data_IF_163265188276
#
_entry.id   IF_163265188276
#
_cell.length_a   1.000
_cell.length_b   1.000
_cell.length_c   1.000
_cell.angle_alpha   90.00
_cell.angle_beta   90.00
_cell.angle_gamma   90.00
#
_symmetry.space_group_name_H-M   'P 1'
#
loop_
_entity.id
_entity.type
_entity.pdbx_description
1 polymer ?
#
# COMPACT_ATOMS: atom_id res chain seq x y z
N UNK A 1 21.19 40.94 -8.56
CA UNK A 1 21.07 38.96 -8.26
C UNK A 1 19.50 39.00 -7.66
N UNK A 2 19.12 39.96 -6.77
CA UNK A 2 17.77 39.17 -6.09
C UNK A 2 16.43 38.82 -7.34
N UNK A 3 16.49 39.83 -8.45
CA UNK A 3 15.29 39.59 -9.21
C UNK A 3 14.94 38.64 -9.96
N UNK A 4 16.48 37.85 -10.32
CA UNK A 4 16.50 36.40 -11.10
C UNK A 4 16.17 35.43 -9.84
N UNK A 5 16.06 35.78 -8.86
CA UNK A 5 15.70 34.06 -8.34
C UNK A 5 14.52 34.26 -8.12
N UNK A 6 13.63 35.65 -8.11
CA UNK A 6 12.17 35.43 -8.38
C UNK A 6 11.31 35.21 -9.25
N UNK A 7 11.65 35.44 -10.06
CA UNK A 7 11.29 35.22 -11.70
C UNK A 7 11.25 33.62 -12.01
N UNK A 8 12.83 32.96 -11.20
CA UNK A 8 12.82 31.73 -11.64
C UNK A 8 11.75 31.10 -10.54
N UNK A 9 11.42 31.19 -9.47
CA UNK A 9 10.53 30.54 -8.08
C UNK A 9 9.33 30.85 -9.20
N UNK A 10 8.82 31.92 -9.06
CA UNK A 10 7.21 32.28 -10.07
C UNK A 10 7.13 31.31 -11.53
N UNK A 11 8.33 31.24 -12.18
CA UNK A 11 8.46 30.23 -13.32
C UNK A 11 7.90 28.71 -12.92
N UNK A 12 8.98 28.55 -11.83
CA UNK A 12 8.45 26.86 -11.48
C UNK A 12 7.30 26.83 -11.49
N UNK A 13 6.73 27.51 -10.27
CA UNK A 13 5.19 27.34 -9.67
C UNK A 13 4.26 27.62 -10.43
N UNK A 14 4.34 28.25 -11.75
CA UNK A 14 3.48 28.24 -12.95
C UNK A 14 3.52 27.24 -14.05
N UNK A 15 4.66 26.42 -14.14
CA UNK A 15 5.10 25.20 -14.98
C UNK A 15 4.28 24.18 -13.97
N UNK A 16 4.29 24.03 -12.37
CA UNK A 16 4.18 23.31 -11.65
C UNK A 16 2.21 22.91 -11.59
N UNK A 17 1.81 24.24 -11.86
CA UNK A 17 0.43 24.49 -11.73
C UNK A 17 0.00 23.66 -13.05
N UNK A 18 0.18 24.42 -14.20
CA UNK A 18 0.10 24.14 -15.73
C UNK A 18 -0.05 22.53 -15.57
N UNK A 19 0.91 21.93 -15.45
CA UNK A 19 1.14 20.22 -15.10
C UNK A 19 0.08 19.60 -14.55
N UNK A 20 -0.11 20.10 -13.00
CA UNK A 20 -1.37 19.97 -12.75
C UNK A 20 -2.75 20.27 -13.20
N UNK A 21 -2.83 21.18 -13.55
CA UNK A 21 -4.30 21.25 -14.20
C UNK A 21 -4.11 20.39 -15.24
N UNK A 22 -2.91 20.29 -16.45
CA UNK A 22 -3.21 19.33 -17.87
C UNK A 22 -3.34 17.45 -17.34
N UNK A 23 -3.09 17.40 -15.88
CA UNK A 23 -3.34 15.71 -15.25
C UNK A 23 -4.62 15.74 -14.67
N UNK A 24 -5.48 16.89 -13.92
CA UNK A 24 -6.93 16.84 -14.04
C UNK A 24 -7.95 16.55 -15.11
N UNK A 25 -7.33 17.08 -16.18
CA UNK A 25 -8.30 17.76 -16.69
C UNK A 25 -8.08 16.30 -17.78
N UNK A 26 -7.28 15.60 -18.14
CA UNK A 26 -6.85 14.21 -18.88
C UNK A 26 -7.53 13.31 -17.82
N UNK A 27 -7.20 13.45 -16.59
CA UNK A 27 -7.89 12.09 -15.28
C UNK A 27 -10.04 12.65 -15.76
N UNK A 28 -10.03 13.54 -15.87
CA UNK A 28 -11.51 13.82 -16.03
C UNK A 28 -12.09 13.79 -17.56
N UNK A 29 -11.18 13.83 -18.38
CA UNK A 29 -11.82 13.25 -19.77
C UNK A 29 -12.01 11.45 -19.90
N UNK A 30 -10.55 11.04 -19.35
CA UNK A 30 -10.93 9.23 -19.33
C UNK A 30 -11.73 8.77 -18.69
N UNK A 31 -12.19 9.73 -17.24
CA UNK A 31 -13.28 9.12 -16.55
C UNK A 31 -14.30 9.43 -17.42
N UNK A 32 -14.79 10.32 -17.63
CA UNK A 32 -16.04 10.58 -19.12
C UNK A 32 -15.97 9.36 -19.81
N UNK A 33 -14.85 9.48 -20.70
CA UNK A 33 -15.15 8.68 -21.58
C UNK A 33 -15.57 6.82 -21.38
N UNK A 34 -14.86 6.16 -20.28
CA UNK A 34 -14.85 5.21 -19.77
C UNK A 34 -16.40 4.60 -19.38
N UNK A 35 -16.99 6.39 -18.83
CA UNK A 35 -19.04 5.87 -17.78
C UNK A 35 -19.51 6.31 -19.50
N UNK A 36 -19.20 6.99 -20.69
CA UNK A 36 -20.29 6.92 -21.64
C UNK A 36 -19.49 5.65 -22.65
N UNK A 37 -18.29 4.69 -22.68
CA UNK A 37 -18.49 3.68 -23.04
C UNK A 37 -19.68 2.36 -22.29
N UNK A 38 -19.91 2.56 -21.10
CA UNK A 38 -20.34 1.48 -20.12
C UNK A 38 -21.81 2.04 -20.57
N UNK A 39 -22.16 3.60 -20.55
CA UNK A 39 -23.72 3.84 -20.76
C UNK A 39 -23.95 3.61 -22.56
N UNK A 40 -23.25 3.04 -22.76
CA UNK A 40 -23.47 2.88 -24.61
C UNK A 40 -23.57 4.16 -25.18
N UNK A 41 -22.95 5.33 -25.44
CA UNK A 41 -23.04 6.38 -25.38
C UNK A 41 -24.37 7.37 -25.52
N UNK A 42 -25.27 6.88 -23.87
CA UNK A 42 -26.97 7.54 -23.29
C UNK A 42 -26.25 8.28 -22.46
N UNK A 43 -26.32 9.67 -22.50
CA UNK A 43 -26.11 10.97 -21.55
C UNK A 43 -26.78 11.01 -20.36
N UNK A 44 -27.99 10.48 -20.11
CA UNK A 44 -28.78 10.40 -19.34
C UNK A 44 -27.80 9.43 -18.38
N UNK A 45 -27.68 8.05 -18.87
CA UNK A 45 -27.49 7.05 -17.83
C UNK A 45 -25.75 6.98 -17.73
N UNK A 46 -24.97 8.11 -18.09
CA UNK A 46 -23.73 8.69 -18.15
C UNK A 46 -23.63 9.73 -16.35
N UNK A 47 -24.50 10.11 -17.17
CA UNK A 47 -24.84 11.54 -15.77
C UNK A 47 -25.28 10.88 -14.16
N UNK A 48 -25.98 9.85 -14.21
CA UNK A 48 -26.54 9.09 -12.86
C UNK A 48 -25.24 7.73 -12.97
N UNK A 49 -24.41 7.29 -13.88
CA UNK A 49 -22.96 7.10 -13.31
C UNK A 49 -21.98 7.79 -12.55
N UNK A 50 -21.95 8.81 -13.16
CA UNK A 50 -21.21 9.96 -12.55
C UNK A 50 -21.05 10.32 -11.28
N UNK A 51 -22.88 10.39 -10.73
CA UNK A 51 -23.17 10.77 -10.00
C UNK A 51 -23.30 9.42 -8.92
N UNK A 52 -23.17 8.66 -9.22
CA UNK A 52 -22.88 7.14 -8.73
C UNK A 52 -21.03 7.16 -8.40
N UNK A 53 -20.45 7.80 -8.98
CA UNK A 53 -19.23 7.42 -9.23
C UNK A 53 -18.02 8.84 -7.78
N UNK A 54 -19.34 9.85 -7.34
CA UNK A 54 -18.94 10.10 -6.07
C UNK A 54 -18.75 9.57 -4.83
N UNK A 55 -19.17 8.44 -5.03
CA UNK A 55 -18.75 7.69 -3.74
C UNK A 55 -18.54 6.70 -3.66
N UNK A 56 -16.93 6.57 -5.03
CA UNK A 56 -16.16 5.79 -5.46
C UNK A 56 -14.85 5.29 -4.05
N UNK A 57 -14.86 6.08 -3.69
CA UNK A 57 -13.67 5.86 -2.09
C UNK A 57 -14.46 5.13 -1.00
N UNK A 58 -15.82 5.09 -0.85
CA UNK A 58 -16.62 3.97 -0.49
C UNK A 58 -16.62 2.40 -0.61
N UNK A 59 -16.91 2.14 -1.59
CA UNK A 59 -17.03 1.22 -2.37
C UNK A 59 -16.32 -0.17 -2.24
N UNK A 60 -17.06 -1.23 -1.69
CA UNK A 60 -16.60 -2.58 -1.04
C UNK A 60 -15.95 -3.77 -2.39
N UNK A 61 -17.17 -3.09 -3.70
CA UNK A 61 -16.97 -4.01 -4.62
C UNK A 61 -16.84 -2.87 -5.85
N UNK A 62 -16.92 -3.63 -6.60
CA UNK A 62 -17.35 -2.44 -8.24
C UNK A 62 -19.06 -2.41 -8.55
N UNK A 63 -18.90 -1.04 -7.92
CA UNK A 63 -20.52 -0.87 -8.77
C UNK A 63 -20.81 -0.39 -9.78
N UNK A 64 -19.57 0.14 -10.30
CA UNK A 64 -20.15 0.42 -12.34
C UNK A 64 -19.13 -0.63 -12.84
N UNK A 65 -19.89 -1.75 -13.68
CA UNK A 65 -19.15 -2.92 -13.77
C UNK A 65 -17.91 -2.30 -14.91
N UNK A 66 -17.03 -3.09 -14.97
CA UNK A 66 -15.98 -2.86 -15.70
C UNK A 66 -15.15 -1.30 -15.58
N UNK A 67 -15.95 -0.59 -14.85
CA UNK A 67 -15.49 0.98 -15.00
C UNK A 67 -13.45 1.56 -14.42
N UNK A 68 -13.36 0.32 -13.57
CA UNK A 68 -12.06 -0.11 -13.04
C UNK A 68 -10.50 -0.40 -14.13
N UNK A 69 -11.27 -1.21 -14.84
CA UNK A 69 -11.07 -1.53 -15.96
C UNK A 69 -10.28 -0.43 -16.91
N UNK A 70 -11.34 0.10 -17.69
CA UNK A 70 -11.77 1.29 -18.00
C UNK A 70 -10.06 2.02 -18.09
N UNK A 71 -10.97 2.68 -16.98
CA UNK A 71 -9.42 3.98 -16.57
C UNK A 71 -7.81 3.36 -16.46
N UNK A 72 -8.29 2.08 -15.92
CA UNK A 72 -6.26 1.41 -15.50
C UNK A 72 -6.06 1.68 -16.77
N UNK A 73 -7.05 0.79 -18.20
CA UNK A 73 -6.19 0.48 -19.16
C UNK A 73 -5.99 1.56 -19.81
N UNK A 74 -6.57 2.60 -20.08
CA UNK A 74 -6.67 4.22 -20.54
C UNK A 74 -4.93 4.98 -20.03
N UNK A 75 -4.87 5.08 -18.81
CA UNK A 75 -3.69 5.11 -18.03
C UNK A 75 -2.46 3.97 -18.27
N UNK A 76 -2.62 2.80 -18.97
CA UNK A 76 -1.62 1.99 -19.58
C UNK A 76 -0.78 1.66 -18.26
N UNK A 77 -1.78 1.40 -17.42
CA UNK A 77 -1.50 0.81 -15.81
C UNK A 77 -2.34 -0.64 -15.96
N UNK A 78 -3.07 -1.13 -16.45
CA UNK A 78 -3.47 -2.51 -16.79
C UNK A 78 -3.72 -2.93 -18.47
N UNK A 79 -2.98 -3.51 -18.82
CA UNK A 79 -3.51 -4.69 -19.98
C UNK A 79 -4.44 -5.83 -20.07
N UNK A 80 -5.17 -4.94 -21.39
CA UNK A 80 -6.28 -5.32 -21.32
C UNK A 80 -6.60 -7.01 -21.97
N UNK A 81 -5.34 -7.19 -22.78
CA UNK A 81 -5.94 -8.44 -22.98
C UNK A 81 -4.85 -9.55 -22.83
N UNK A 82 -3.89 -8.95 -22.11
CA UNK A 82 -3.42 -9.99 -21.02
C UNK A 82 -3.68 -10.18 -19.56
N UNK A 83 -4.62 -9.45 -19.28
CA UNK A 83 -5.33 -9.12 -17.96
C UNK A 83 -4.52 -8.71 -16.37
N UNK A 84 -3.44 -7.78 -17.13
CA UNK A 84 -2.68 -7.80 -15.59
C UNK A 84 -2.32 -6.39 -15.91
N UNK A 85 -1.99 -5.83 -14.80
CA UNK A 85 -0.95 -4.41 -14.33
C UNK A 85 0.12 -4.37 -14.91
N UNK A 86 0.66 -3.60 -15.18
CA UNK A 86 1.51 -2.85 -15.54
C UNK A 86 2.43 -2.10 -14.50
N UNK A 87 3.50 -2.91 -14.33
CA UNK A 87 4.23 -2.89 -13.28
C UNK A 87 5.28 -1.46 -13.61
N UNK A 88 5.90 -1.68 -14.97
CA UNK A 88 6.59 -0.67 -15.48
C UNK A 88 6.14 0.83 -15.42
N UNK A 89 5.20 0.62 -16.21
CA UNK A 89 4.38 2.10 -15.94
C UNK A 89 3.76 2.37 -15.34
N UNK A 90 2.84 1.69 -13.82
CA UNK A 90 2.93 2.27 -12.81
C UNK A 90 4.12 2.62 -11.83
N UNK A 91 5.19 2.00 -11.99
CA UNK A 91 6.50 2.69 -11.54
C UNK A 91 6.82 3.88 -12.17
N UNK A 92 7.19 4.28 -13.49
CA UNK A 92 7.24 5.71 -14.06
C UNK A 92 6.65 6.43 -13.67
N UNK A 93 4.81 6.29 -13.91
CA UNK A 93 4.25 7.02 -13.65
C UNK A 93 3.92 7.45 -12.17
N UNK A 94 3.77 6.76 -11.23
CA UNK A 94 3.32 7.10 -9.47
C UNK A 94 4.46 6.71 -8.88
N UNK A 95 5.78 6.21 -8.85
CA UNK A 95 6.81 5.72 -8.33
C UNK A 95 6.93 4.48 -7.73
N UNK A 96 7.84 3.87 -7.22
CA UNK A 96 8.41 2.55 -7.07
C UNK A 96 7.44 2.37 -5.76
N UNK A 97 7.19 3.04 -4.58
CA UNK A 97 6.60 3.21 -3.42
C UNK A 97 5.28 2.68 -3.08
N UNK A 98 4.82 3.38 -4.79
CA UNK A 98 2.93 3.03 -5.11
C UNK A 98 2.59 1.68 -5.56
N UNK A 99 3.70 1.40 -6.61
CA UNK A 99 3.37 -0.45 -6.75
C UNK A 99 3.80 -0.84 -5.77
N UNK A 100 4.75 -1.15 -4.77
CA UNK A 100 5.08 -1.51 -3.67
C UNK A 100 3.88 -2.18 -2.57
N UNK A 101 3.08 -0.89 -2.21
CA UNK A 101 2.32 -0.98 -1.91
C UNK A 101 0.82 -1.97 -1.81
N UNK A 102 0.63 -1.26 -3.51
CA UNK A 102 -0.39 -2.69 -4.06
C UNK A 102 -0.05 -3.58 -4.94
N UNK A 103 0.93 -4.03 -4.45
CA UNK A 103 1.92 -5.43 -5.16
C UNK A 103 1.04 -6.75 -5.45
N UNK A 104 0.58 -6.85 -3.92
CA UNK A 104 -0.29 -8.03 -3.61
C UNK A 104 -1.36 -8.02 -4.88
N UNK A 105 -2.53 -6.77 -4.14
CA UNK A 105 -3.51 -6.90 -5.53
C UNK A 105 -2.88 -6.56 -6.88
N UNK A 106 -2.07 -6.42 -7.26
CA UNK A 106 -1.50 -6.52 -8.74
C UNK A 106 -1.07 -7.64 -8.79
N UNK A 107 -0.74 -9.05 -8.00
CA UNK A 107 -0.31 -10.34 -8.48
C UNK A 107 -1.33 -11.46 -8.17
N UNK A 108 -2.84 -10.86 -7.09
CA UNK A 108 -3.74 -11.70 -6.91
C UNK A 108 -4.66 -12.51 -7.56
N UNK A 109 -4.53 -13.65 -7.67
CA UNK A 109 -5.16 -14.75 -8.71
C UNK A 109 -6.95 -13.86 -8.63
N UNK A 110 -7.59 -13.99 -9.53
CA UNK A 110 -8.44 -13.28 -9.79
C UNK A 110 -9.41 -14.24 -10.68
N UNK A 111 -10.70 -14.51 -10.58
CA UNK A 111 -11.85 -14.96 -11.40
C UNK A 111 -12.51 -13.78 -12.31
N UNK A 112 -12.68 -13.09 -12.21
CA UNK A 112 -13.07 -11.72 -12.34
C UNK A 112 -12.24 -10.77 -12.67
N UNK A 113 -12.14 -10.13 -13.95
CA UNK A 113 -10.80 -8.92 -14.38
C UNK A 113 -11.34 -8.01 -14.31
N UNK A 114 -12.31 -7.66 -14.29
CA UNK A 114 -13.01 -6.29 -13.95
C UNK A 114 -13.00 -6.21 -12.40
N UNK A 115 -13.43 -7.13 -11.63
CA UNK A 115 -13.48 -7.28 -9.92
C UNK A 115 -11.58 -6.96 -9.58
N UNK A 116 -10.81 -7.75 -10.47
CA UNK A 116 -9.37 -7.73 -10.43
C UNK A 116 -9.11 -6.17 -10.38
N UNK A 117 -9.00 -5.32 -11.50
CA UNK A 117 -8.75 -3.85 -11.83
C UNK A 117 -9.08 -3.18 -10.96
N UNK A 118 -10.88 -3.61 -10.14
CA UNK A 118 -11.28 -2.57 -9.48
C UNK A 118 -10.36 -2.58 -7.99
N UNK A 119 -10.04 -3.78 -7.37
CA UNK A 119 -9.09 -3.83 -6.19
C UNK A 119 -8.09 -3.14 -6.47
N UNK A 120 -6.76 -3.62 -7.78
CA UNK A 120 -5.78 -2.76 -7.73
C UNK A 120 -5.93 -1.54 -7.83
N UNK A 121 -6.84 -0.27 -8.37
CA UNK A 121 -7.07 0.81 -8.79
C UNK A 121 -7.44 1.44 -7.35
N UNK A 122 -8.77 0.84 -6.52
CA UNK A 122 -8.76 1.18 -5.60
C UNK A 122 -7.61 1.01 -4.35
N UNK A 123 -7.07 0.05 -4.23
CA UNK A 123 -5.52 0.23 -3.60
C UNK A 123 -4.93 1.67 -4.02
N UNK A 124 -4.37 1.33 -5.30
CA UNK A 124 -3.95 3.13 -5.55
C UNK A 124 -3.86 4.04 -5.02
N UNK A 125 -5.76 4.06 -5.38
CA UNK A 125 -6.44 5.61 -4.13
C UNK A 125 -5.58 5.27 -2.80
N UNK A 126 -6.09 4.09 -2.26
CA UNK A 126 -5.59 4.10 -0.87
C UNK A 126 -3.88 4.53 -0.87
N UNK A 127 -3.00 4.16 -2.01
CA UNK A 127 -2.16 4.19 -1.63
C UNK A 127 -1.19 5.65 -1.69
N UNK A 128 -2.16 6.76 -2.79
CA UNK A 128 -1.86 7.96 -2.65
C UNK A 128 -2.22 8.52 -1.15
N UNK A 129 -2.68 8.60 -0.30
CA UNK A 129 -2.88 9.19 0.82
C UNK A 129 -1.71 8.29 2.00
N UNK A 130 -1.26 7.20 2.08
CA UNK A 130 -0.94 6.41 3.05
C UNK A 130 0.59 6.29 2.88
N UNK A 131 1.11 6.24 1.53
CA UNK A 131 2.45 6.17 1.20
C UNK A 131 3.38 7.41 1.38
N UNK A 132 2.66 8.45 1.63
CA UNK A 132 3.59 10.15 1.51
C UNK A 132 3.40 9.98 2.94
N UNK A 133 2.44 9.77 3.90
CA UNK A 133 2.74 9.86 5.00
C UNK A 133 3.48 8.98 6.47
N UNK A 134 3.03 7.95 5.68
CA UNK A 134 4.00 6.68 6.12
C UNK A 134 5.28 7.41 5.76
N UNK A 135 5.80 7.10 4.85
CA UNK A 135 6.62 7.60 4.20
C UNK A 135 7.74 8.85 5.47
N UNK A 136 6.73 10.12 5.47
CA UNK A 136 7.18 11.31 6.31
C UNK A 136 7.24 10.82 7.53
N UNK A 137 6.49 9.47 8.26
CA UNK A 137 7.33 9.31 9.86
C UNK A 137 8.65 8.13 9.75
N UNK A 138 8.41 7.53 8.91
CA UNK A 138 10.02 6.75 8.29
C UNK A 138 10.99 7.40 8.51
N UNK A 139 11.16 8.48 7.56
CA UNK A 139 12.51 9.84 7.38
C UNK A 139 12.20 10.04 8.66
N UNK A 140 11.25 11.15 9.10
CA UNK A 140 11.57 11.53 10.49
C UNK A 140 12.43 10.77 11.50
N UNK A 141 12.04 9.21 11.77
CA UNK A 141 12.52 8.54 12.72
C UNK A 141 14.07 8.08 11.96
N UNK A 142 14.88 7.88 10.75
CA UNK A 142 15.55 8.04 10.14
C UNK A 142 16.51 9.03 10.69
N UNK A 143 16.26 10.00 10.66
CA UNK A 143 16.74 11.69 10.85
C UNK A 143 17.08 11.02 12.60
N UNK A 144 16.08 11.03 13.41
CA UNK A 144 16.34 10.71 15.12
C UNK A 144 17.26 9.96 15.40
N UNK A 145 17.42 8.89 14.43
CA UNK A 145 18.35 7.84 14.84
C UNK A 145 19.53 7.79 14.53
N UNK A 146 20.36 8.95 13.32
CA UNK A 146 20.89 9.68 12.75
C UNK A 146 21.44 8.55 11.84
N UNK A 147 20.66 7.50 11.45
CA UNK A 147 21.07 6.41 10.61
C UNK A 147 21.26 6.63 8.69
N UNK A 148 22.27 5.66 8.75
CA UNK A 148 22.82 5.79 7.66
C UNK A 148 22.07 4.86 6.41
N UNK A 149 22.28 5.62 4.91
CA UNK A 149 21.66 4.43 3.89
C UNK A 149 21.96 3.31 4.21
N UNK A 150 23.43 2.84 4.78
CA UNK A 150 23.64 1.29 4.09
C UNK A 150 23.16 0.79 5.90
N UNK A 151 22.85 1.54 6.94
CA UNK A 151 22.33 0.50 8.18
C UNK A 151 20.83 0.19 7.53
N UNK A 152 20.32 0.85 6.87
CA UNK A 152 18.62 1.20 6.09
C UNK A 152 18.77 -0.04 5.64
N UNK A 153 19.85 -0.10 4.30
CA UNK A 153 19.55 -1.37 3.69
C UNK A 153 19.82 -2.70 3.89
N UNK A 154 19.96 -3.01 5.48
CA UNK A 154 20.11 -4.11 6.39
C UNK A 154 18.49 -4.49 6.60
N UNK A 155 17.47 -3.65 6.41
CA UNK A 155 15.99 -4.25 6.96
C UNK A 155 15.60 -4.60 5.40
N UNK A 156 16.37 -4.68 4.32
CA UNK A 156 15.57 -5.15 3.01
C UNK A 156 15.51 -7.26 3.46
N UNK A 157 16.33 -7.35 4.50
CA UNK A 157 16.71 -9.23 4.60
C UNK A 157 15.60 -9.30 5.13
N UNK A 158 14.99 -8.55 6.30
CA UNK A 158 14.30 -8.56 7.50
C UNK A 158 15.23 -9.23 8.09
N UNK A 159 15.84 -9.16 8.85
CA UNK A 159 16.63 -9.27 10.11
C UNK A 159 16.43 -9.54 10.92
N UNK A 160 16.78 -10.97 11.91
CA UNK A 160 16.29 -11.04 13.25
C UNK A 160 16.88 -9.76 13.97
N UNK A 161 15.78 -9.63 15.25
CA UNK A 161 16.39 -8.49 15.92
C UNK A 161 16.61 -7.19 14.75
N UNK A 162 16.52 -5.92 15.74
CA UNK A 162 16.48 -4.91 15.11
C UNK A 162 17.58 -4.25 14.69
N UNK A 163 18.30 -3.83 14.08
CA UNK A 163 19.38 -3.45 13.48
C UNK A 163 20.01 -1.74 13.87
N UNK A 164 18.82 -0.70 13.76
CA UNK A 164 18.75 0.14 14.29
C UNK A 164 18.17 0.61 15.22
N UNK A 165 18.38 1.00 16.37
CA UNK A 165 17.78 0.91 17.76
C UNK A 165 16.88 1.92 18.13
N UNK A 166 16.12 0.79 18.17
CA UNK A 166 13.99 1.51 18.18
C UNK A 166 13.90 2.01 17.13
N UNK A 167 14.14 1.79 16.04
CA UNK A 167 13.82 2.74 14.62
C UNK A 167 12.34 2.15 14.49
N UNK A 168 11.95 1.07 14.57
CA UNK A 168 10.37 0.84 14.11
C UNK A 168 9.72 1.15 15.29
N UNK A 169 9.59 1.07 16.45
CA UNK A 169 9.16 1.58 18.07
C UNK A 169 9.09 3.35 17.56
N UNK A 170 10.00 4.22 17.15
CA UNK A 170 9.77 5.31 16.59
C UNK A 170 8.77 5.60 15.67
N UNK A 171 8.79 5.17 14.57
CA UNK A 171 7.93 4.81 13.47
C UNK A 171 6.47 4.40 13.42
N UNK A 172 6.56 3.25 15.02
CA UNK A 172 5.27 2.66 15.27
C UNK A 172 4.58 3.52 16.00
N UNK A 173 4.79 4.66 17.01
CA UNK A 173 4.52 5.73 18.15
C UNK A 173 3.83 6.68 16.74
N UNK A 174 4.67 7.31 16.29
CA UNK A 174 4.00 8.45 14.88
C UNK A 174 3.23 7.88 13.88
N UNK A 175 3.09 6.94 13.69
CA UNK A 175 2.11 5.89 12.37
C UNK A 175 0.73 5.48 13.37
N UNK A 176 0.77 5.50 14.46
CA UNK A 176 -0.34 5.19 15.59
C UNK A 176 -0.42 3.56 14.89
N UNK A 177 0.43 2.73 15.54
CA UNK A 177 0.25 0.88 15.37
C UNK A 177 -0.87 0.58 16.36
N UNK A 178 -0.03 1.27 17.40
CA UNK A 178 -0.64 0.96 18.28
C UNK A 178 -1.48 1.65 19.67
N UNK A 179 -2.36 1.30 20.37
CA UNK A 179 -3.18 2.09 21.37
C UNK A 179 -2.06 2.31 22.55
N UNK A 180 -2.84 2.91 23.60
CA UNK A 180 -2.23 3.33 24.89
C UNK A 180 -1.69 1.88 25.56
N UNK A 181 -2.47 1.28 25.52
CA UNK A 181 -2.09 -0.47 25.98
C UNK A 181 -1.36 -1.53 25.19
N UNK A 182 -0.81 -0.93 24.02
CA UNK A 182 0.34 -1.72 23.09
C UNK A 182 -0.62 -2.92 22.26
N UNK A 183 -2.12 -2.27 22.32
CA UNK A 183 -2.88 -3.08 21.81
C UNK A 183 -2.84 -2.90 19.93
N UNK A 184 -2.81 -3.69 19.11
CA UNK A 184 -2.42 -2.68 17.56
C UNK A 184 -3.79 -2.57 17.30
N UNK A 185 -3.66 -1.10 16.21
CA UNK A 185 -4.80 -0.56 15.65
C UNK A 185 -4.26 -1.33 14.48
N UNK A 186 -5.39 -2.59 14.16
CA UNK A 186 -5.26 -2.71 12.65
C UNK A 186 -5.41 -2.07 10.85
N UNK A 187 -6.28 -1.49 11.69
CA UNK A 187 -6.64 0.02 10.44
C UNK A 187 -4.88 0.66 10.36
N UNK A 188 -4.60 0.67 11.19
CA UNK A 188 -2.92 2.26 10.90
C UNK A 188 -1.83 1.02 10.40
N UNK A 189 -1.79 -0.02 11.05
CA UNK A 189 -1.44 -1.05 10.27
C UNK A 189 -1.12 -1.11 8.72
N UNK A 190 -3.02 -1.37 8.31
CA UNK A 190 -3.03 -1.61 6.93
C UNK A 190 -2.53 -0.42 6.28
N UNK A 191 -3.16 0.73 6.62
CA UNK A 191 -2.85 2.12 6.18
C UNK A 191 -0.72 2.37 5.96
N UNK A 192 -0.22 1.89 6.88
CA UNK A 192 1.17 1.57 6.87
C UNK A 192 2.03 1.07 5.55
N UNK A 193 1.00 -0.61 5.75
CA UNK A 193 1.77 -1.23 4.91
C UNK A 193 0.77 -1.67 3.72
N UNK A 194 0.05 -1.79 3.78
CA UNK A 194 -0.93 -1.82 2.60
C UNK A 194 -1.99 -3.17 2.75
N UNK A 195 -2.94 -3.38 1.75
CA UNK A 195 -3.94 -4.84 2.18
C UNK A 195 -2.95 -6.51 2.22
N UNK A 196 -3.40 -6.75 3.13
CA UNK A 196 -2.88 -7.86 3.81
C UNK A 196 -3.16 -9.05 2.46
N UNK A 197 -2.92 -10.29 2.06
CA UNK A 197 -3.05 -11.16 1.20
C UNK A 197 -4.18 -11.96 1.36
N UNK A 198 -4.28 -12.55 2.77
CA UNK A 198 -5.81 -13.00 3.38
C UNK A 198 -6.17 -11.86 4.17
N UNK A 199 -7.41 -11.74 3.65
CA UNK A 199 -8.33 -10.83 4.95
C UNK A 199 -9.39 -11.90 5.99
N UNK A 200 -9.22 -13.36 5.58
CA UNK A 200 -9.10 -13.91 6.67
C UNK A 200 -7.82 -14.35 7.73
N UNK A 201 -6.99 -14.11 6.83
CA UNK A 201 -5.44 -14.29 7.89
C UNK A 201 -5.92 -14.14 9.54
N UNK A 202 -5.35 -14.87 10.33
CA UNK A 202 -5.57 -14.65 11.73
C UNK A 202 -4.36 -14.03 12.27
N UNK A 203 -3.95 -12.73 11.58
CA UNK A 203 -3.24 -11.81 12.44
C UNK A 203 -2.73 -11.72 13.43
N UNK A 204 -3.35 -11.94 14.43
CA UNK A 204 -3.17 -12.39 15.52
C UNK A 204 -1.78 -13.40 16.27
N UNK A 205 -1.78 -14.47 15.21
CA UNK A 205 -0.13 -15.15 15.20
C UNK A 205 1.25 -14.50 15.43
N UNK A 206 0.82 -13.06 14.88
CA UNK A 206 2.17 -12.66 14.93
C UNK A 206 2.50 -11.60 16.09
N UNK A 207 1.12 -11.60 16.90
CA UNK A 207 1.23 -10.49 18.13
C UNK A 207 2.12 -11.21 19.59
N UNK A 208 3.56 -10.98 19.98
CA UNK A 208 4.13 -11.49 21.11
C UNK A 208 2.95 -11.29 22.53
N UNK A 209 2.81 -13.07 22.94
CA UNK A 209 2.28 -12.93 24.14
C UNK A 209 2.48 -11.71 25.08
N UNK A 210 1.72 -11.53 25.83
CA UNK A 210 1.51 -10.50 27.47
C UNK A 210 2.86 -10.55 27.84
N UNK A 211 2.68 -12.01 28.17
CA UNK A 211 3.88 -12.85 29.21
C UNK A 211 5.16 -12.18 29.20
N UNK A 212 5.19 -12.71 27.24
CA UNK A 212 6.52 -12.47 26.88
C UNK A 212 7.39 -10.52 26.77
N UNK A 213 6.01 -9.61 26.44
CA UNK A 213 6.16 -8.44 25.98
C UNK A 213 6.80 -7.76 27.53
N UNK A 214 6.15 -8.09 28.73
CA UNK A 214 6.69 -8.06 30.25
C UNK A 214 8.07 -8.14 30.33
N UNK A 215 8.95 -8.89 29.58
CA UNK A 215 10.58 -9.14 29.70
C UNK A 215 11.27 -9.23 28.36
N UNK A 216 10.73 -8.56 27.82
CA UNK A 216 11.24 -8.23 26.15
C UNK A 216 11.63 -6.58 26.42
N UNK A 217 12.58 -5.93 25.63
CA UNK A 217 12.38 -4.82 25.38
C UNK A 217 11.50 -4.41 24.20
N UNK A 218 10.85 -2.95 24.83
CA UNK A 218 9.71 -2.58 23.72
C UNK A 218 10.44 -2.56 22.34
N UNK A 219 11.56 -1.89 22.11
CA UNK A 219 11.85 -2.15 20.59
C UNK A 219 11.75 -3.22 20.25
N UNK A 220 12.84 -4.34 20.76
CA UNK A 220 13.00 -5.79 20.03
C UNK A 220 11.31 -6.37 19.64
N UNK A 221 10.21 -6.39 20.95
CA UNK A 221 9.39 -7.05 20.45
C UNK A 221 8.12 -6.58 19.42
N UNK A 222 8.41 -5.17 19.34
CA UNK A 222 7.51 -4.41 18.21
C UNK A 222 8.48 -4.70 16.92
N UNK A 223 9.59 -5.22 16.72
CA UNK A 223 10.13 -4.88 16.04
C UNK A 223 9.84 -6.23 15.73
N UNK A 224 9.37 -7.53 16.14
CA UNK A 224 9.44 -9.20 15.90
C UNK A 224 8.41 -8.91 15.92
N UNK A 225 6.99 -8.59 16.37
CA UNK A 225 5.42 -8.31 15.47
C UNK A 225 5.77 -7.97 13.78
N UNK A 226 6.37 -6.79 13.76
CA UNK A 226 6.50 -5.98 12.41
C UNK A 226 6.69 -7.22 11.43
N UNK A 227 7.97 -7.72 11.84
CA UNK A 227 8.91 -8.53 10.95
C UNK A 227 7.86 -9.62 10.67
N UNK A 228 6.75 -10.09 11.79
CA UNK A 228 6.08 -11.29 11.52
C UNK A 228 5.19 -10.79 10.50
N UNK A 229 4.58 -9.52 10.42
CA UNK A 229 3.73 -9.36 9.80
C UNK A 229 4.15 -8.98 8.41
N UNK A 230 5.30 -8.48 7.74
CA UNK A 230 5.81 -8.62 6.56
C UNK A 230 5.79 -9.64 5.72
N UNK A 231 6.33 -10.60 7.02
CA UNK A 231 6.41 -11.90 6.72
C UNK A 231 4.75 -12.59 6.19
N UNK A 232 3.61 -12.31 6.55
CA UNK A 232 2.44 -12.86 6.50
C UNK A 232 2.11 -11.90 4.82
N UNK A 233 2.29 -10.73 4.94
CA UNK A 233 1.56 -10.07 3.86
C UNK A 233 2.55 -10.10 2.56
N UNK A 234 3.87 -10.53 2.64
CA UNK A 234 4.80 -10.58 1.73
C UNK A 234 4.72 -10.06 0.37
N UNK A 235 5.31 -8.69 0.25
CA UNK A 235 5.59 -7.96 -0.68
C UNK A 235 7.19 -7.98 -0.88
N UNK A 236 7.43 -8.89 -1.07
CA UNK A 236 9.07 -9.44 -1.38
C UNK A 236 8.80 -10.78 -1.64
N UNK A 237 9.88 -11.27 -2.79
CA UNK A 237 10.00 -12.18 -3.83
C UNK A 237 9.95 -13.56 -2.59
N UNK A 238 8.77 -14.43 -2.62
CA UNK A 238 8.98 -15.84 -2.28
C UNK A 238 10.02 -16.15 -1.60
N UNK A 239 11.12 -15.64 -0.26
CA UNK A 239 11.93 -16.34 0.04
C UNK A 239 11.71 -17.48 0.84
N UNK A 240 12.42 -18.24 1.01
CA UNK A 240 12.93 -19.64 1.60
C UNK A 240 12.26 -19.34 3.09
N UNK A 241 12.09 -18.27 3.44
CA UNK A 241 11.55 -17.97 4.56
C UNK A 241 10.03 -18.41 5.18
N UNK A 242 9.22 -18.05 4.43
CA UNK A 242 7.27 -18.16 4.58
C UNK A 242 7.50 -19.65 4.61
N UNK A 243 7.96 -20.86 3.64
CA UNK A 243 7.55 -22.24 3.17
C UNK A 243 8.19 -22.49 4.68
N UNK A 244 9.68 -21.94 5.24
CA UNK A 244 9.98 -22.38 6.64
C UNK A 244 9.12 -22.14 7.68
N UNK A 245 8.91 -20.61 8.03
CA UNK A 245 7.26 -20.09 8.99
C UNK A 245 6.07 -21.03 8.88
N UNK A 246 5.57 -21.33 7.81
CA UNK A 246 4.90 -21.89 7.72
C UNK A 246 4.56 -23.46 8.04
N UNK A 247 5.87 -23.99 7.94
CA UNK A 247 6.38 -25.71 8.55
C UNK A 247 6.59 -25.75 9.70
N UNK A 248 6.83 -24.30 10.12
CA UNK A 248 7.05 -24.73 11.50
C UNK A 248 5.61 -24.13 12.45
N UNK A 249 4.95 -23.65 11.87
CA UNK A 249 3.45 -23.58 12.32
C UNK A 249 2.63 -24.91 12.02
N UNK A 250 2.78 -25.54 11.23
CA UNK A 250 1.83 -27.01 10.75
C UNK A 250 2.38 -27.74 12.00
N UNK A 251 4.08 -28.00 12.29
CA UNK A 251 4.49 -28.56 12.84
C UNK A 251 4.35 -28.93 14.55
N UNK A 252 4.01 -27.25 15.13
CA UNK A 252 3.51 -26.67 16.61
C UNK A 252 2.26 -27.60 17.12
N UNK A 253 1.20 -27.72 15.40
CA UNK A 253 -0.35 -28.22 15.54
C UNK A 253 -0.45 -29.21 15.50
N UNK A 254 0.64 -30.43 14.95
CA UNK A 254 0.82 -31.21 15.19
C UNK A 254 1.00 -32.21 16.70
N UNK A 255 1.81 -31.91 17.35
CA UNK A 255 2.15 -32.16 18.90
C UNK A 255 1.12 -31.70 19.73
N UNK A 256 0.30 -31.21 19.55
CA UNK A 256 -0.97 -31.01 20.58
C UNK A 256 -1.93 -32.01 20.61
N UNK A 257 -2.34 -33.05 19.92
CA UNK A 257 -3.19 -33.96 19.85
C UNK A 257 -2.72 -34.99 19.81
N UNK A 258 -1.69 -35.76 20.30
CA UNK A 258 -0.85 -36.66 20.85
C UNK A 258 -0.40 -37.02 22.00
N UNK A 259 -0.83 -36.51 23.09
CA UNK A 259 -0.90 -36.64 24.90
C UNK A 259 -1.95 -36.57 25.60
#
# INVERSE_FOLDING_TARGET
>A
MKYYSVLFTVATILIAQALCNLEHDMNSDILRQCLQDISHHNETVTERLLEKFNTYANWTKEEIPCFARCVAAEKGWFDIERHRWNKQKIVDDLGANMYNYCRYEFNRPFSNVCTYAFKGLKCLKQAELNVIVTYSHLVTCVKEKATSMSQLLEYYHFPAGERIPCLFNCFANKAQLYDDNYQWIVKNWLKAFGPIRDESANISICRISDEKRRTMNVCSWMYDEYNCWERLNYNTNGSVAYRRALRKISNSNSIDHNN
#
